data_IF_262848106259
#
_entry.id   IF_262848106259
#
_cell.length_a   1.000
_cell.length_b   1.000
_cell.length_c   1.000
_cell.angle_alpha   90.00
_cell.angle_beta   90.00
_cell.angle_gamma   90.00
#
_symmetry.space_group_name_H-M   'P 1'
#
loop_
_entity.id
_entity.type
_entity.pdbx_description
1 polymer ?
#
# COMPACT_ATOMS: atom_id res chain seq x y z
N UNK A 1 9.54 -17.05 -0.67
CA UNK A 1 10.60 -16.99 -1.67
C UNK A 1 9.74 -15.10 -2.23
N UNK A 2 11.32 -14.42 -2.93
CA UNK A 2 11.41 -13.52 -2.68
C UNK A 2 10.95 -13.22 -4.57
N UNK A 3 9.90 -12.66 -4.77
CA UNK A 3 9.80 -12.26 -6.63
C UNK A 3 9.69 -10.65 -6.57
N UNK A 4 10.23 -10.45 -7.97
CA UNK A 4 10.56 -9.32 -8.60
C UNK A 4 10.06 -9.45 -9.53
N UNK A 5 9.15 -8.44 -10.15
CA UNK A 5 8.45 -7.93 -11.48
C UNK A 5 9.61 -6.93 -12.04
N UNK A 6 10.23 -7.41 -13.36
CA UNK A 6 11.23 -6.66 -14.67
C UNK A 6 10.12 -6.43 -15.43
N UNK A 7 9.88 -5.38 -15.77
CA UNK A 7 8.96 -5.10 -17.13
C UNK A 7 10.14 -4.30 -18.30
N UNK A 8 10.18 -4.40 -19.27
CA UNK A 8 10.69 -3.77 -20.51
C UNK A 8 10.16 -4.21 -21.70
N UNK A 9 10.16 -3.23 -22.48
CA UNK A 9 9.34 -3.56 -24.16
C UNK A 9 10.59 -4.24 -24.78
N UNK A 10 11.76 -3.88 -24.33
CA UNK A 10 13.07 -3.81 -25.37
C UNK A 10 13.59 -5.56 -24.17
N UNK A 11 13.48 -6.93 -25.11
CA UNK A 11 14.09 -7.88 -24.51
C UNK A 11 15.52 -8.05 -23.79
N UNK A 12 16.49 -7.89 -24.67
CA UNK A 12 18.03 -7.50 -24.39
C UNK A 12 17.98 -6.70 -23.04
N UNK A 13 17.11 -5.27 -22.36
CA UNK A 13 17.49 -4.61 -21.57
C UNK A 13 16.35 -5.17 -20.38
N UNK A 14 15.02 -6.16 -20.49
CA UNK A 14 14.66 -6.53 -20.04
C UNK A 14 15.45 -7.49 -18.96
N UNK A 15 15.42 -8.72 -19.91
CA UNK A 15 17.06 -9.59 -19.45
C UNK A 15 18.45 -8.58 -18.85
N UNK A 16 18.80 -8.04 -19.36
CA UNK A 16 20.12 -7.50 -18.72
C UNK A 16 19.87 -6.88 -17.36
N UNK A 17 18.22 -6.00 -17.09
CA UNK A 17 17.43 -5.53 -15.87
C UNK A 17 17.04 -6.88 -14.53
N UNK A 18 16.83 -7.64 -15.40
CA UNK A 18 16.41 -8.97 -14.49
C UNK A 18 17.70 -10.05 -13.95
N UNK A 19 19.05 -9.79 -14.84
CA UNK A 19 20.12 -10.56 -14.38
C UNK A 19 20.58 -9.67 -12.81
N UNK A 20 20.54 -7.97 -12.77
CA UNK A 20 21.02 -7.45 -12.47
C UNK A 20 19.75 -7.59 -10.93
N UNK A 21 18.71 -7.54 -10.70
CA UNK A 21 17.80 -7.70 -9.72
C UNK A 21 17.80 -8.89 -9.18
N UNK A 22 18.08 -10.16 -10.06
CA UNK A 22 18.50 -11.47 -9.09
C UNK A 22 19.52 -11.51 -8.67
N UNK A 23 20.84 -10.33 -9.04
CA UNK A 23 22.12 -10.53 -8.04
C UNK A 23 21.72 -10.03 -7.18
N UNK A 24 20.63 -8.98 -6.82
CA UNK A 24 20.51 -8.66 -5.92
C UNK A 24 19.95 -9.37 -4.29
N UNK A 25 19.46 -10.13 -4.67
CA UNK A 25 19.29 -11.39 -4.01
C UNK A 25 17.30 -12.14 -4.27
N UNK A 26 17.11 -11.53 -5.26
CA UNK A 26 15.74 -12.26 -5.15
C UNK A 26 15.49 -13.49 -6.27
N UNK A 27 14.40 -14.61 -5.55
CA UNK A 27 14.74 -16.06 -5.73
C UNK A 27 14.10 -16.11 -6.94
N UNK A 28 13.16 -15.82 -7.53
CA UNK A 28 12.47 -15.43 -8.95
C UNK A 28 12.02 -14.08 -9.39
N UNK A 29 12.41 -13.85 -10.76
CA UNK A 29 12.35 -12.47 -11.25
C UNK A 29 11.43 -12.93 -12.83
N UNK A 30 10.00 -12.22 -12.11
CA UNK A 30 8.81 -12.57 -13.70
C UNK A 30 9.44 -11.17 -14.23
N UNK A 31 8.67 -11.55 -15.84
CA UNK A 31 8.98 -10.33 -16.58
C UNK A 31 7.23 -10.29 -17.50
N UNK A 32 7.22 -8.69 -18.45
CA UNK A 32 6.64 -8.31 -18.66
C UNK A 32 7.25 -7.73 -19.43
N UNK A 33 6.26 -7.65 -20.77
CA UNK A 33 6.69 -6.65 -21.79
C UNK A 33 6.09 -5.23 -22.06
N UNK A 34 5.08 -4.77 -21.03
CA UNK A 34 4.76 -3.51 -20.94
C UNK A 34 3.88 -3.60 -19.26
N UNK A 35 3.41 -2.37 -19.24
CA UNK A 35 2.51 -2.04 -18.50
C UNK A 35 1.13 -2.90 -17.95
N UNK A 36 0.42 -2.90 -18.85
CA UNK A 36 -0.86 -4.08 -18.71
C UNK A 36 -0.41 -5.15 -18.45
N UNK A 37 -0.06 -5.82 -18.68
CA UNK A 37 0.91 -7.57 -18.38
C UNK A 37 1.62 -6.81 -17.01
N UNK A 38 2.14 -5.83 -16.37
CA UNK A 38 2.58 -5.76 -15.00
C UNK A 38 2.11 -5.71 -14.01
N UNK A 39 0.44 -4.96 -14.56
CA UNK A 39 -0.59 -4.84 -13.67
C UNK A 39 -1.36 -6.06 -13.67
N UNK A 40 -2.14 -6.69 -14.49
CA UNK A 40 -2.17 -7.90 -14.33
C UNK A 40 -1.34 -8.79 -13.53
N UNK A 41 -0.09 -9.11 -13.79
CA UNK A 41 0.74 -10.16 -13.05
C UNK A 41 1.03 -9.79 -11.05
N UNK A 42 1.26 -8.32 -10.81
CA UNK A 42 0.64 -7.59 -10.06
C UNK A 42 0.03 -7.78 -8.95
N UNK A 43 -1.42 -7.95 -10.03
CA UNK A 43 -2.61 -8.60 -9.09
C UNK A 43 -2.79 -9.64 -8.93
N UNK A 44 -2.19 -10.61 -9.32
CA UNK A 44 -2.41 -12.36 -9.32
C UNK A 44 -1.07 -12.94 -8.43
N UNK A 45 -0.04 -12.08 -8.59
CA UNK A 45 1.15 -13.03 -7.69
C UNK A 45 1.64 -12.31 -6.48
N UNK A 46 2.38 -12.97 -6.07
CA UNK A 46 3.14 -12.11 -4.63
C UNK A 46 4.19 -11.65 -5.47
N UNK A 47 4.52 -10.37 -5.31
CA UNK A 47 5.76 -9.67 -6.02
C UNK A 47 5.63 -8.40 -4.73
N UNK A 48 7.00 -8.85 -3.97
CA UNK A 48 8.05 -7.52 -3.52
C UNK A 48 8.39 -6.65 -3.85
N UNK A 49 8.93 -6.19 -5.32
CA UNK A 49 9.79 -5.11 -5.66
C UNK A 49 8.77 -5.46 -7.41
N UNK A 50 8.41 -4.09 -7.95
CA UNK A 50 8.52 -3.40 -9.50
C UNK A 50 9.65 -3.02 -9.97
N UNK A 51 10.40 -3.32 -10.65
CA UNK A 51 11.48 -2.66 -11.51
C UNK A 51 10.70 -2.58 -13.08
N UNK A 52 10.69 -1.13 -13.84
CA UNK A 52 9.61 -0.67 -14.94
C UNK A 52 10.31 0.32 -15.72
N UNK A 53 10.59 0.04 -16.93
CA UNK A 53 11.09 1.26 -17.95
C UNK A 53 9.71 1.89 -17.72
N UNK A 54 9.63 3.65 -17.57
CA UNK A 54 9.22 4.57 -17.83
C UNK A 54 8.38 4.55 -19.09
N UNK A 55 8.70 4.31 -20.37
CA UNK A 55 8.49 4.40 -21.56
C UNK A 55 8.30 3.07 -22.79
N UNK A 56 7.06 2.47 -22.50
CA UNK A 56 6.56 1.37 -23.14
C UNK A 56 5.30 1.15 -23.80
N UNK A 57 5.17 0.38 -24.59
CA UNK A 57 3.61 0.92 -25.89
C UNK A 57 2.55 0.37 -24.77
N UNK A 58 1.38 0.51 -25.54
CA UNK A 58 0.22 -0.06 -25.10
C UNK A 58 -0.21 0.96 -23.93
N UNK A 59 1.14 0.40 -22.50
CA UNK A 59 0.68 0.90 -21.53
C UNK A 59 2.04 1.92 -21.17
N UNK A 60 2.08 2.86 -20.46
CA UNK A 60 3.79 3.51 -19.90
C UNK A 60 3.74 2.54 -18.71
N UNK A 61 5.21 3.30 -17.94
CA UNK A 61 5.27 2.75 -16.51
C UNK A 61 4.94 3.23 -15.53
N UNK A 62 4.63 5.02 -15.84
CA UNK A 62 3.98 5.73 -14.75
C UNK A 62 2.88 5.24 -15.01
N UNK A 63 1.64 5.17 -15.83
CA UNK A 63 0.58 5.22 -15.53
C UNK A 63 0.42 3.25 -15.21
N UNK A 64 0.91 2.51 -15.10
CA UNK A 64 1.09 0.84 -14.92
C UNK A 64 1.30 1.10 -13.21
N UNK A 65 2.23 2.05 -12.61
CA UNK A 65 2.53 2.20 -11.10
C UNK A 65 1.23 2.81 -10.42
N UNK A 66 0.57 3.80 -11.29
CA UNK A 66 -0.22 4.38 -10.45
C UNK A 66 -1.53 3.46 -10.40
N UNK A 67 -1.98 2.21 -11.20
CA UNK A 67 -3.04 1.10 -11.28
C UNK A 67 -2.49 0.25 -10.27
N UNK A 68 -0.82 -0.01 -10.08
CA UNK A 68 -0.35 -1.10 -9.44
C UNK A 68 -0.87 -0.52 -7.56
N UNK A 69 -0.42 0.53 -7.84
CA UNK A 69 -0.57 1.41 -6.22
C UNK A 69 -2.17 1.75 -5.95
N UNK A 70 -3.00 1.87 -6.72
CA UNK A 70 -4.76 1.77 -6.46
C UNK A 70 -5.14 0.35 -6.06
N UNK A 71 -4.57 -0.79 -6.44
CA UNK A 71 -4.76 -2.13 -6.38
C UNK A 71 -4.05 -3.05 -5.06
N UNK A 72 -2.62 -2.88 -5.02
CA UNK A 72 -2.11 -3.21 -4.48
C UNK A 72 -0.53 -2.53 -3.90
N UNK A 73 -0.19 -1.80 -3.05
CA UNK A 73 0.62 -1.00 -3.15
C UNK A 73 2.18 -1.66 -3.01
N UNK A 74 2.94 -1.75 -3.94
CA UNK A 74 4.42 -1.96 -4.39
C UNK A 74 5.27 -1.26 -4.00
N UNK A 75 6.46 -1.66 -4.29
CA UNK A 75 7.95 -0.78 -4.19
C UNK A 75 7.91 -1.06 -5.27
N UNK A 76 8.18 0.29 -6.11
CA UNK A 76 8.24 0.65 -7.30
C UNK A 76 9.59 1.45 -8.01
N UNK A 77 10.64 0.95 -8.99
CA UNK A 77 11.35 1.56 -9.38
C UNK A 77 11.35 1.29 -10.68
N UNK A 78 11.42 3.22 -11.41
CA UNK A 78 11.41 3.58 -12.75
C UNK A 78 12.66 2.72 -13.09
N UNK A 79 13.02 2.58 -13.96
CA UNK A 79 14.38 2.89 -15.35
C UNK A 79 13.42 3.76 -16.64
N UNK A 80 14.30 4.34 -16.67
CA UNK A 80 14.23 5.80 -17.28
C UNK A 80 14.90 6.37 -18.58
N UNK A 81 15.09 6.64 -19.71
CA UNK A 81 15.91 7.55 -20.30
C UNK A 81 15.03 9.31 -20.47
N UNK A 82 13.84 9.69 -20.01
CA UNK A 82 13.13 10.69 -19.44
C UNK A 82 13.75 11.33 -18.45
N UNK A 83 14.36 12.50 -17.87
CA UNK A 83 14.43 13.09 -16.55
C UNK A 83 13.64 14.09 -16.37
N UNK A 84 12.84 14.55 -17.74
CA UNK A 84 12.01 15.76 -17.38
C UNK A 84 11.51 16.15 -16.18
N UNK A 85 11.10 17.35 -15.75
CA UNK A 85 10.78 17.44 -14.28
C UNK A 85 9.42 17.21 -14.11
N UNK A 86 8.73 17.48 -15.10
CA UNK A 86 7.19 17.21 -15.60
C UNK A 86 6.90 15.57 -15.75
N UNK A 87 7.76 14.38 -15.47
CA UNK A 87 7.68 13.00 -16.15
C UNK A 87 7.84 12.44 -14.63
N UNK A 88 8.84 13.48 -13.83
CA UNK A 88 9.31 12.79 -12.40
C UNK A 88 8.05 12.98 -11.50
N UNK A 89 7.55 14.28 -11.79
CA UNK A 89 7.07 14.91 -10.85
C UNK A 89 5.19 14.20 -10.87
N UNK A 90 5.29 13.31 -12.44
CA UNK A 90 4.13 12.10 -12.58
C UNK A 90 4.13 11.29 -11.90
N UNK A 91 5.44 10.73 -12.14
CA UNK A 91 5.87 9.21 -11.57
C UNK A 91 5.75 9.26 -9.92
N UNK A 92 5.90 10.12 -9.24
CA UNK A 92 6.02 10.72 -8.09
C UNK A 92 4.57 10.48 -7.45
N UNK A 93 3.70 10.73 -8.06
CA UNK A 93 2.52 11.08 -8.12
C UNK A 93 1.44 9.98 -7.93
N UNK A 94 2.17 8.94 -8.95
CA UNK A 94 2.04 7.80 -9.22
C UNK A 94 2.76 6.57 -8.25
N UNK A 95 3.33 7.16 -7.27
CA UNK A 95 3.70 6.22 -5.99
C UNK A 95 5.07 5.12 -6.10
N UNK A 96 5.59 5.92 -7.48
CA UNK A 96 7.30 5.38 -7.64
C UNK A 96 7.89 5.96 -6.85
N UNK A 97 8.73 5.12 -5.83
CA UNK A 97 9.62 5.22 -5.48
C UNK A 97 10.82 5.33 -5.49
N UNK A 98 11.75 5.38 -6.82
CA UNK A 98 13.01 5.87 -6.90
C UNK A 98 12.98 5.69 -8.46
N UNK A 99 13.69 5.94 -8.95
CA UNK A 99 13.95 5.88 -10.68
C UNK A 99 15.51 5.97 -10.89
N UNK A 100 16.18 5.21 -12.12
CA UNK A 100 17.63 5.20 -12.49
C UNK A 100 17.16 5.57 -13.84
N UNK A 101 18.05 6.38 -14.10
CA UNK A 101 18.67 7.08 -15.68
C UNK A 101 19.51 5.83 -16.55
N UNK A 102 18.96 5.50 -17.99
CA UNK A 102 19.35 4.82 -18.79
C UNK A 102 20.77 5.38 -19.33
N UNK A 103 21.95 4.87 -18.93
CA UNK A 103 22.37 2.86 -19.25
C UNK A 103 21.71 2.64 -17.58
N UNK A 104 21.10 1.21 -17.31
CA UNK A 104 21.31 0.94 -16.19
C UNK A 104 22.52 0.50 -15.58
N UNK A 105 23.48 1.19 -14.70
CA UNK A 105 24.50 0.46 -13.73
C UNK A 105 23.90 -0.65 -12.61
N UNK A 106 24.35 -1.62 -12.25
CA UNK A 106 24.45 -2.68 -11.09
C UNK A 106 24.57 -1.85 -9.64
N UNK A 107 24.86 -1.28 -9.91
CA UNK A 107 25.65 -0.07 -8.73
C UNK A 107 24.15 0.67 -8.31
N UNK A 108 23.95 1.84 -9.49
CA UNK A 108 22.87 2.16 -9.30
C UNK A 108 21.58 1.73 -8.99
N UNK A 109 21.50 0.78 -9.56
CA UNK A 109 19.87 -0.12 -9.30
C UNK A 109 19.74 -1.07 -8.08
N UNK A 110 20.79 -1.14 -7.53
CA UNK A 110 20.99 -1.90 -6.18
C UNK A 110 20.74 -0.90 -5.44
N UNK A 111 20.89 0.35 -5.32
CA UNK A 111 20.82 1.45 -4.33
C UNK A 111 19.43 2.22 -4.77
N UNK A 112 18.77 2.04 -5.62
CA UNK A 112 17.43 2.17 -6.12
C UNK A 112 16.46 1.54 -5.53
N UNK A 113 16.99 -0.23 -5.56
CA UNK A 113 15.83 -0.89 -4.98
C UNK A 113 15.89 -1.07 -3.59
N UNK A 114 16.82 -0.91 -2.71
CA UNK A 114 17.55 -0.94 -1.83
C UNK A 114 16.40 0.61 -0.77
N UNK A 115 16.81 1.73 -1.25
CA UNK A 115 16.01 3.23 -1.16
C UNK A 115 14.35 3.05 -1.18
N UNK A 116 14.15 2.19 -2.27
CA UNK A 116 12.58 1.98 -2.26
C UNK A 116 12.21 1.18 -1.66
N UNK A 117 12.46 -0.34 -0.97
CA UNK A 117 12.05 -1.47 -0.75
C UNK A 117 11.92 -0.12 1.00
N UNK A 118 13.29 0.28 1.53
CA UNK A 118 12.76 0.65 2.90
C UNK A 118 12.13 2.36 2.75
N UNK A 119 11.87 2.86 2.07
CA UNK A 119 10.97 3.93 2.48
C UNK A 119 9.69 3.10 1.84
N UNK A 120 9.39 2.01 1.11
CA UNK A 120 7.99 1.08 1.02
C UNK A 120 7.66 0.53 2.21
N UNK A 121 8.57 0.35 3.37
CA UNK A 121 7.83 -0.03 4.40
C UNK A 121 7.98 0.70 5.39
N UNK A 122 8.88 1.86 5.48
CA UNK A 122 8.14 2.57 6.18
C UNK A 122 7.42 3.25 6.26
N UNK A 123 6.99 3.92 4.97
CA UNK A 123 5.21 4.10 4.49
C UNK A 123 4.05 3.36 4.50
N UNK A 124 4.55 2.08 4.55
CA UNK A 124 3.40 1.19 4.68
C UNK A 124 2.97 1.10 6.71
N UNK A 125 4.18 1.44 6.94
CA UNK A 125 4.43 1.18 8.68
C UNK A 125 3.07 2.24 9.14
N UNK A 126 3.58 3.01 8.72
CA UNK A 126 2.96 4.85 8.89
C UNK A 126 1.60 4.42 8.69
N UNK A 127 1.33 4.20 7.40
CA UNK A 127 -0.12 3.94 6.85
C UNK A 127 -1.04 3.43 7.65
N UNK A 128 -0.50 1.75 8.59
CA UNK A 128 -1.00 0.88 9.22
C UNK A 128 -1.43 2.20 10.52
N UNK A 129 -0.32 2.40 11.36
CA UNK A 129 -0.84 3.15 12.58
C UNK A 129 -1.61 4.18 12.32
N UNK A 130 -1.73 5.24 11.40
CA UNK A 130 -2.96 6.03 10.88
C UNK A 130 -3.90 5.07 10.73
N UNK A 131 -3.98 4.05 10.51
CA UNK A 131 -5.32 3.03 10.31
C UNK A 131 -5.57 3.41 11.51
N UNK A 132 -4.80 2.53 12.69
CA UNK A 132 -5.51 1.52 13.77
C UNK A 132 -5.75 3.49 14.66
N UNK A 133 -5.29 3.98 14.23
CA UNK A 133 -5.69 5.49 15.04
C UNK A 133 -6.75 6.19 14.54
N UNK A 134 -7.35 5.70 13.77
CA UNK A 134 -8.47 6.68 12.95
C UNK A 134 -9.39 5.18 13.42
N UNK A 135 -9.55 4.25 13.33
CA UNK A 135 -10.43 3.30 14.28
C UNK A 135 -10.18 3.28 15.55
N UNK A 136 -9.33 3.83 16.21
CA UNK A 136 -9.45 3.99 18.01
C UNK A 136 -10.18 5.23 17.65
N UNK A 137 -10.03 6.22 17.44
CA UNK A 137 -11.26 7.36 17.40
C UNK A 137 -12.56 7.29 17.14
N UNK A 138 -12.91 6.64 15.91
CA UNK A 138 -13.98 6.26 15.77
C UNK A 138 -14.97 5.14 16.46
N UNK A 139 -14.15 4.47 17.63
CA UNK A 139 -14.53 3.31 18.20
C UNK A 139 -14.97 4.32 19.37
N UNK A 140 -13.91 4.96 20.09
CA UNK A 140 -14.30 6.06 21.05
C UNK A 140 -15.71 7.02 20.54
N UNK A 141 -15.64 7.37 19.68
CA UNK A 141 -16.42 8.55 19.37
C UNK A 141 -18.13 7.17 19.37
N UNK A 142 -18.52 6.48 19.15
CA UNK A 142 -19.54 5.45 19.06
C UNK A 142 -19.46 4.93 20.13
N UNK A 143 -18.70 5.09 21.16
CA UNK A 143 -18.67 4.47 22.78
C UNK A 143 -19.56 6.00 23.24
N UNK A 144 -18.77 7.10 23.23
CA UNK A 144 -19.11 8.22 23.71
C UNK A 144 -20.68 8.36 23.32
N UNK A 145 -21.32 8.59 21.81
CA UNK A 145 -22.24 8.68 21.87
C UNK A 145 -23.62 7.63 22.23
N UNK A 146 -23.31 6.33 22.30
CA UNK A 146 -23.72 5.81 23.35
C UNK A 146 -24.00 5.52 24.54
N UNK A 147 -22.90 6.13 25.56
CA UNK A 147 -23.28 6.75 26.54
C UNK A 147 -24.30 7.77 26.89
N UNK A 148 -23.81 8.94 25.95
CA UNK A 148 -25.11 9.91 26.00
C UNK A 148 -26.37 9.83 26.44
N UNK A 149 -27.08 8.52 25.24
CA UNK A 149 -27.68 8.08 24.97
C UNK A 149 -28.85 7.08 26.42
N UNK A 150 -27.43 6.75 26.90
CA UNK A 150 -28.03 6.22 28.52
C UNK A 150 -28.08 7.28 29.64
N UNK A 151 -27.30 8.08 29.35
CA UNK A 151 -27.33 9.59 30.15
C UNK A 151 -28.90 10.45 29.86
N UNK A 152 -28.80 10.09 29.14
CA UNK A 152 -30.58 10.58 28.70
C UNK A 152 -31.41 9.96 29.12
N UNK A 153 -31.25 8.45 29.02
CA UNK A 153 -31.96 7.78 29.84
C UNK A 153 -32.14 7.49 32.07
N UNK A 154 -31.64 8.20 31.77
CA UNK A 154 -31.51 8.63 33.73
C UNK A 154 -30.20 8.09 34.10
N UNK A 155 -29.32 7.93 33.47
CA UNK A 155 -27.58 7.15 34.25
C UNK A 155 -27.20 7.88 34.35
N UNK A 156 -26.11 8.38 35.42
CA UNK A 156 -24.69 8.94 35.17
C UNK A 156 -23.81 8.44 34.20
N UNK A 157 -22.82 9.43 34.40
CA UNK A 157 -22.13 8.64 32.73
C UNK A 157 -20.81 7.55 33.60
N UNK A 158 -20.32 7.09 34.80
CA UNK A 158 -19.93 6.21 35.08
C UNK A 158 -21.10 5.07 35.28
N UNK A 159 -21.77 4.89 35.24
CA UNK A 159 -23.13 4.07 35.31
C UNK A 159 -23.71 3.00 34.00
N UNK A 160 -23.51 4.60 32.71
CA UNK A 160 -23.56 4.45 31.42
C UNK A 160 -22.66 3.23 30.98
N UNK A 161 -21.14 4.07 30.96
CA UNK A 161 -19.76 2.83 30.86
C UNK A 161 -19.95 1.46 31.45
N UNK A 162 -19.82 1.30 32.78
CA UNK A 162 -20.62 0.35 33.47
C UNK A 162 -21.78 -0.47 32.78
N UNK A 163 -22.50 -0.32 32.29
CA UNK A 163 -23.21 -0.64 31.61
C UNK A 163 -23.23 -1.44 30.27
N UNK A 164 -22.41 -0.33 29.45
CA UNK A 164 -21.89 -1.00 28.13
C UNK A 164 -20.65 -2.19 28.57
N UNK A 165 -19.69 -2.12 29.36
CA UNK A 165 -18.86 -3.05 29.66
C UNK A 165 -19.53 -4.43 30.07
N UNK A 166 -20.56 -4.23 30.94
CA UNK A 166 -21.38 -5.26 31.16
C UNK A 166 -21.99 -5.94 30.12
N UNK A 167 -22.68 -5.41 29.41
CA UNK A 167 -23.20 -5.47 28.69
C UNK A 167 -22.17 -6.58 27.18
N UNK A 168 -20.88 -6.04 27.09
CA UNK A 168 -19.71 -6.59 26.01
C UNK A 168 -19.61 -7.90 26.51
N UNK A 169 -19.13 -7.78 27.92
CA UNK A 169 -18.90 -8.73 28.55
C UNK A 169 -19.87 -10.29 28.33
N UNK A 170 -21.16 -10.37 28.77
CA UNK A 170 -22.69 -10.98 29.14
C UNK A 170 -22.79 -11.62 27.35
N UNK A 171 -22.31 -10.32 26.30
CA UNK A 171 -22.80 -10.79 24.92
C UNK A 171 -21.63 -11.59 24.23
N UNK A 172 -20.27 -11.68 25.20
CA UNK A 172 -18.93 -11.60 24.65
C UNK A 172 -19.34 -10.64 22.71
N UNK A 173 -19.48 -9.74 23.06
CA UNK A 173 -19.03 -8.70 21.98
C UNK A 173 -18.05 -7.56 22.35
N UNK A 174 -17.61 -6.90 21.69
CA UNK A 174 -16.82 -5.47 21.38
C UNK A 174 -17.48 -4.50 22.10
N UNK A 175 -16.78 -3.65 23.01
CA UNK A 175 -17.63 -2.37 23.35
C UNK A 175 -17.84 -2.10 21.89
N UNK A 176 -17.99 -1.58 20.79
CA UNK A 176 -18.29 -0.85 19.81
C UNK A 176 -19.07 -1.61 19.57
N UNK A 177 -19.17 -2.94 19.16
CA UNK A 177 -20.69 -3.71 18.85
C UNK A 177 -21.82 -3.45 19.53
N UNK A 178 -21.78 -3.17 21.12
CA UNK A 178 -22.49 -3.22 21.83
C UNK A 178 -22.87 -1.82 21.66
N UNK A 179 -22.05 -0.36 21.35
CA UNK A 179 -22.49 0.68 21.52
C UNK A 179 -23.62 1.11 20.24
N UNK A 180 -23.00 0.53 18.95
CA UNK A 180 -23.59 0.59 18.03
C UNK A 180 -25.15 -0.22 18.35
N UNK A 181 -25.26 -1.23 18.70
CA UNK A 181 -26.23 -1.90 18.99
C UNK A 181 -27.39 -0.97 19.74
N UNK A 182 -26.74 -0.28 20.43
CA UNK A 182 -27.44 0.90 21.48
C UNK A 182 -27.95 2.14 20.99
N UNK A 183 -26.89 2.41 19.91
CA UNK A 183 -27.55 3.65 18.88
C UNK A 183 -28.54 3.26 17.83
N UNK A 184 -28.67 1.88 17.21
CA UNK A 184 -29.64 1.47 16.74
C UNK A 184 -31.09 1.15 17.22
N UNK A 185 -31.23 1.32 18.86
CA UNK A 185 -32.39 1.51 19.38
C UNK A 185 -32.93 2.92 19.99
N UNK A 186 -32.39 3.57 19.03
CA UNK A 186 -32.80 5.22 19.36
C UNK A 186 -33.75 5.76 18.10
N UNK A 187 -34.06 4.56 17.00
CA UNK A 187 -34.76 5.16 16.02
C UNK A 187 -35.74 4.31 15.82
#
# INVERSE_FOLDING_TARGET
MRRALVVDDEPLLRRQVAEIVAGYGFDEILEAENGAQAVEIAAHQEILLVVMDGGMPVMDGVTAAEKIGKNKPLPIVLVTANTEPETIERARLAGVMNYVVKPVRAEQLFAAVDLAIHQFVELSSLREEVSQLKETLETRKVIDRAKGVLIKRGMDEPQAFRRLQKLAMDKRKSLRDVAEAILLTED
#
